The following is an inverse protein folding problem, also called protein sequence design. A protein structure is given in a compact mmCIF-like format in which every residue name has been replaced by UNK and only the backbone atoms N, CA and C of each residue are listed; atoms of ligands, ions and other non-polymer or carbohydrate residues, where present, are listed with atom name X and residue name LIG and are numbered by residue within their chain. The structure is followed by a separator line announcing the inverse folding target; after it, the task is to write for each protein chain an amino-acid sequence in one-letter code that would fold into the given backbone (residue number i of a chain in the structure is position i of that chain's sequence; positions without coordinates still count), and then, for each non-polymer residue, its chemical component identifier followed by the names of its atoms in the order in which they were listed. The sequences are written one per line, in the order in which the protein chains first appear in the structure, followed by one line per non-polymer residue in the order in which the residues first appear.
data_IF_438932326777
#
_entry.id   IF_438932326777
#
_cell.length_a   1.000
_cell.length_b   1.000
_cell.length_c   1.000
_cell.angle_alpha   90.00
_cell.angle_beta   90.00
_cell.angle_gamma   90.00
#
_symmetry.space_group_name_H-M   'P 1'
#
loop_
_entity.id
_entity.type
_entity.pdbx_description
1 polymer ?
#
# COMPACT_ATOMS: atom_id res chain seq x y z
N UNK A 1 -5.61 -8.30 -7.92
CA UNK A 1 -4.17 -7.80 -7.63
C UNK A 1 -3.49 -9.22 -6.72
N UNK A 2 -2.45 -9.20 -6.51
CA UNK A 2 -1.57 -10.26 -5.64
C UNK A 2 -2.44 -10.99 -4.59
N UNK A 3 -2.52 -10.00 -4.00
CA UNK A 3 -3.82 -10.25 -2.63
C UNK A 3 -4.83 -10.92 -3.01
N UNK A 4 -5.51 -10.40 -4.15
CA UNK A 4 -6.93 -10.82 -4.86
C UNK A 4 -6.88 -12.69 -4.99
N UNK A 5 -5.59 -12.96 -6.01
CA UNK A 5 -5.09 -13.66 -6.29
C UNK A 5 -4.86 -14.87 -5.25
N UNK A 6 -3.97 -14.61 -4.08
CA UNK A 6 -3.67 -15.52 -2.92
C UNK A 6 -5.02 -16.07 -2.16
N UNK A 7 -6.19 -15.36 -1.69
CA UNK A 7 -6.94 -15.16 -1.42
C UNK A 7 -8.03 -16.11 -2.20
N UNK A 8 -8.39 -15.89 -3.72
CA UNK A 8 -8.46 -17.24 -4.30
C UNK A 8 -7.71 -18.30 -4.73
N UNK A 9 -6.68 -18.58 -4.51
CA UNK A 9 -5.89 -19.65 -4.62
C UNK A 9 -6.30 -20.54 -3.05
N UNK A 10 -6.80 -19.72 -2.11
CA UNK A 10 -7.07 -20.35 -0.83
C UNK A 10 -8.40 -20.90 -0.83
N UNK A 11 -9.21 -20.24 -1.06
CA UNK A 11 -10.80 -20.17 -0.86
C UNK A 11 -11.69 -20.56 -2.43
N UNK A 12 -11.27 -20.34 -3.55
CA UNK A 12 -11.81 -20.84 -4.81
C UNK A 12 -12.91 -19.51 -4.89
N UNK A 13 -12.70 -18.26 -4.17
CA UNK A 13 -13.72 -16.95 -4.78
C UNK A 13 -12.84 -16.13 -5.10
N UNK A 14 -13.33 -15.52 -6.04
CA UNK A 14 -12.76 -14.28 -6.86
C UNK A 14 -13.09 -12.75 -6.76
N UNK A 15 -13.17 -12.23 -6.02
CA UNK A 15 -12.75 -10.37 -5.45
C UNK A 15 -11.99 -9.48 -5.19
N UNK A 16 -12.27 -8.57 -5.52
CA UNK A 16 -11.20 -7.73 -5.27
C UNK A 16 -11.57 -6.54 -4.14
N UNK A 17 -10.87 -5.60 -3.82
CA UNK A 17 -11.24 -4.75 -2.97
C UNK A 17 -10.66 -3.26 -3.58
N UNK A 18 -11.69 -2.09 -3.09
CA UNK A 18 -11.12 -0.99 -3.37
C UNK A 18 -9.86 -0.25 -3.28
N UNK A 19 -9.38 -0.55 -2.03
CA UNK A 19 -8.35 0.31 -1.90
C UNK A 19 -6.69 0.14 -2.69
N UNK A 20 -6.75 -1.82 -3.39
CA UNK A 20 -6.08 -2.31 -3.86
C UNK A 20 -6.30 -1.99 -5.69
N UNK A 21 -7.65 -2.52 -5.82
CA UNK A 21 -8.24 -2.67 -7.40
C UNK A 21 -7.95 -1.08 -7.65
N UNK A 22 -8.44 0.04 -6.68
CA UNK A 22 -8.33 1.69 -6.78
C UNK A 22 -6.73 1.98 -8.39
N UNK A 23 -6.14 1.33 -7.82
CA UNK A 23 -4.77 1.50 -8.67
C UNK A 23 -4.70 1.12 -9.82
N UNK A 24 -5.71 0.49 -10.26
CA UNK A 24 -5.63 -0.21 -11.64
C UNK A 24 -6.40 1.15 -12.36
N UNK A 25 -6.93 2.25 -12.42
CA UNK A 25 -7.33 3.37 -12.76
C UNK A 25 -8.69 2.64 -13.56
N UNK A 26 -9.39 1.50 -13.46
CA UNK A 26 -10.36 0.71 -13.68
C UNK A 26 -11.33 0.87 -12.65
N UNK A 27 -11.14 1.01 -11.51
CA UNK A 27 -12.40 1.20 -10.30
C UNK A 27 -12.21 2.61 -10.23
N UNK A 28 -14.01 2.99 -10.36
CA UNK A 28 -14.42 4.25 -9.97
C UNK A 28 -13.95 4.60 -8.56
N UNK A 29 -13.64 5.99 -8.09
CA UNK A 29 -13.23 6.48 -6.62
C UNK A 29 -14.69 6.77 -5.81
N UNK A 30 -15.52 7.18 -6.39
CA UNK A 30 -16.43 6.99 -5.34
C UNK A 30 -17.75 6.27 -5.60
N UNK A 31 -17.84 6.02 -6.37
CA UNK A 31 -18.93 4.54 -6.11
C UNK A 31 -18.19 3.03 -5.71
N UNK A 32 -16.90 2.92 -5.50
CA UNK A 32 -15.92 2.23 -4.90
C UNK A 32 -16.41 0.74 -6.37
N UNK A 33 -16.99 0.93 -6.99
CA UNK A 33 -16.80 -0.05 -7.93
C UNK A 33 -16.32 0.16 -9.19
N UNK A 34 -16.12 -0.89 -10.45
CA UNK A 34 -15.60 -1.02 -11.49
C UNK A 34 -16.33 0.03 -12.64
N UNK A 35 -15.43 1.09 -12.99
CA UNK A 35 -16.28 1.78 -14.40
C UNK A 35 -15.74 1.46 -15.44
N UNK A 36 -17.28 0.75 -15.40
CA UNK A 36 -17.83 -0.17 -17.04
C UNK A 36 -17.64 0.54 -18.18
N UNK A 37 -17.85 1.69 -17.98
CA UNK A 37 -17.18 2.36 -19.67
C UNK A 37 -15.18 2.13 -20.06
N UNK A 38 -14.73 2.29 -19.14
CA UNK A 38 -13.37 1.76 -18.51
C UNK A 38 -12.72 0.75 -19.33
N UNK A 39 -13.67 -0.40 -18.76
CA UNK A 39 -13.47 -1.98 -18.87
C UNK A 39 -14.02 -2.44 -20.06
N UNK A 40 -15.15 -1.71 -20.72
CA UNK A 40 -15.31 -2.03 -22.72
C UNK A 40 -14.03 -1.63 -23.05
N UNK A 41 -13.85 -0.38 -22.78
CA UNK A 41 -12.84 -0.17 -23.78
C UNK A 41 -11.36 -0.26 -23.52
N UNK A 42 -11.28 -1.31 -22.26
CA UNK A 42 -9.92 -2.15 -21.71
C UNK A 42 -10.26 -3.44 -22.80
N UNK A 43 -11.40 -3.40 -23.18
CA UNK A 43 -11.44 -5.08 -23.71
C UNK A 43 -11.73 -5.88 -22.85
N UNK A 44 -11.63 -5.50 -21.79
CA UNK A 44 -12.43 -6.17 -20.73
C UNK A 44 -13.92 -6.95 -20.17
N UNK A 45 -14.14 -8.17 -20.47
CA UNK A 45 -15.60 -8.38 -20.25
C UNK A 45 -15.99 -8.72 -19.21
N UNK A 46 -17.52 -7.73 -18.86
CA UNK A 46 -18.05 -7.22 -18.23
C UNK A 46 -18.51 -8.75 -17.60
N UNK A 47 -18.65 -9.97 -17.77
CA UNK A 47 -19.16 -11.35 -17.43
C UNK A 47 -17.66 -11.60 -16.33
N UNK A 48 -16.58 -11.58 -16.82
CA UNK A 48 -15.28 -12.52 -15.99
C UNK A 48 -15.06 -10.97 -15.00
N UNK A 49 -15.58 -9.91 -14.65
CA UNK A 49 -15.40 -8.91 -13.71
C UNK A 49 -15.20 -9.39 -12.27
N UNK A 50 -13.97 -9.63 -11.49
CA UNK A 50 -14.08 -10.34 -10.59
C UNK A 50 -14.88 -9.50 -9.84
N UNK A 51 -16.49 -9.62 -8.54
CA UNK A 51 -16.90 -8.35 -7.79
C UNK A 51 -15.79 -7.34 -6.98
N UNK A 52 -16.27 -6.52 -6.77
CA UNK A 52 -15.60 -5.89 -5.66
C UNK A 52 -16.02 -5.78 -4.55
N UNK A 53 -15.39 -6.23 -2.99
CA UNK A 53 -16.13 -6.51 -2.13
C UNK A 53 -15.19 -5.48 -0.78
N UNK A 54 -15.75 -4.85 0.23
CA UNK A 54 -15.39 -3.94 0.92
C UNK A 54 -13.79 -5.05 1.72
N UNK A 55 -12.92 -4.10 1.98
CA UNK A 55 -11.98 -4.43 2.89
C UNK A 55 -12.42 -5.46 4.14
N UNK A 56 -12.11 -6.44 5.29
CA UNK A 56 -12.59 -6.72 6.55
C UNK A 56 -14.10 -8.10 6.39
N UNK A 57 -14.77 -7.93 4.57
CA UNK A 57 -15.86 -8.68 4.64
C UNK A 57 -15.25 -10.18 4.58
N UNK A 58 -16.45 -11.24 5.08
CA UNK A 58 -15.90 -12.44 4.46
C UNK A 58 -16.03 -12.77 2.60
N UNK A 59 -14.52 -13.24 2.59
CA UNK A 59 -14.67 -13.92 0.98
C UNK A 59 -15.00 -14.86 1.10
N UNK A 60 -15.03 -15.52 1.86
CA UNK A 60 -14.87 -17.27 1.60
C UNK A 60 -14.57 -18.02 2.86
N UNK A 61 -14.54 -19.63 2.62
CA UNK A 61 -13.50 -20.28 3.69
C UNK A 61 -12.24 -21.45 2.81
N UNK A 62 -11.52 -21.44 3.73
CA UNK A 62 -10.49 -21.73 3.03
C UNK A 62 -10.88 -23.27 2.66
N UNK A 63 -10.48 -23.96 1.19
CA UNK A 63 -11.05 -25.20 0.42
C UNK A 63 -9.95 -26.11 1.26
N UNK A 64 -10.95 -27.23 0.86
CA UNK A 64 -9.86 -28.87 1.08
C UNK A 64 -8.41 -28.66 0.35
N UNK A 65 -8.61 -28.49 -0.62
CA UNK A 65 -7.73 -28.55 -1.47
C UNK A 65 -6.25 -27.54 -0.93
N UNK A 66 -6.65 -26.16 -0.71
CA UNK A 66 -6.06 -25.26 -0.14
C UNK A 66 -5.33 -25.53 1.29
N UNK A 67 -6.18 -26.35 2.18
CA UNK A 67 -5.90 -26.59 3.45
C UNK A 67 -4.60 -27.97 3.41
N UNK A 68 -4.95 -28.97 2.54
CA UNK A 68 -3.33 -29.82 2.34
C UNK A 68 -2.50 -29.00 1.95
N UNK A 69 -2.22 -28.12 1.01
CA UNK A 69 -1.19 -27.26 0.65
C UNK A 69 -0.69 -26.31 2.27
N UNK A 70 -1.42 -25.32 2.65
CA UNK A 70 -0.72 -24.13 3.33
C UNK A 70 -1.34 -24.65 4.77
N UNK A 71 -1.55 -25.54 5.21
CA UNK A 71 -1.65 -26.83 6.39
C UNK A 71 -2.63 -25.10 7.50
N UNK A 72 -3.44 -25.01 6.67
CA UNK A 72 -4.79 -24.38 7.67
C UNK A 72 -6.11 -25.29 7.28
N UNK A 73 -6.31 -24.77 8.54
CA UNK A 73 -7.67 -25.72 8.26
C UNK A 73 -8.48 -25.61 7.53
N UNK A 74 -9.38 -26.22 6.84
CA UNK A 74 -10.40 -26.77 5.92
C UNK A 74 -11.73 -25.71 6.98
N UNK A 75 -11.78 -24.87 5.78
CA UNK A 75 -13.49 -24.20 6.72
C UNK A 75 -12.87 -22.68 7.62
N UNK A 76 -11.51 -22.89 7.43
CA UNK A 76 -11.19 -21.30 8.45
C UNK A 76 -11.66 -20.27 7.13
N UNK A 77 -11.84 -19.10 8.10
CA UNK A 77 -12.60 -17.91 6.87
C UNK A 77 -11.51 -17.00 6.61
N UNK A 78 -11.64 -16.82 5.11
CA UNK A 78 -10.83 -15.96 4.25
C UNK A 78 -11.43 -14.90 4.04
N UNK A 79 -11.01 -13.80 4.80
CA UNK A 79 -10.92 -12.53 4.90
C UNK A 79 -10.58 -11.39 2.95
N UNK A 80 -11.60 -10.78 2.98
CA UNK A 80 -10.67 -9.93 1.93
C UNK A 80 -10.01 -8.84 2.44
N UNK A 81 -8.59 -8.53 1.51
CA UNK A 81 -7.37 -7.78 2.30
C UNK A 81 -7.55 -6.33 1.71
N UNK A 82 -6.64 -5.77 1.42
CA UNK A 82 -6.03 -4.39 1.22
C UNK A 82 -4.98 -4.15 0.66
N UNK A 83 -4.99 -2.82 0.05
CA UNK A 83 -3.53 -1.97 -0.51
C UNK A 83 -2.79 -1.91 0.52
N UNK A 84 -1.19 -2.37 0.72
CA UNK A 84 -0.39 -2.54 1.88
C UNK A 84 -0.53 -0.83 2.60
N UNK A 85 -0.57 0.22 1.66
CA UNK A 85 -0.56 1.50 1.91
C UNK A 85 -1.54 1.62 3.58
N UNK A 86 -2.78 1.36 2.61
CA UNK A 86 -4.14 1.75 3.30
C UNK A 86 -4.48 0.08 4.65
N UNK A 87 -4.13 -0.64 4.48
CA UNK A 87 -3.34 -1.18 5.47
C UNK A 87 -2.98 -1.09 6.75
N UNK A 88 -1.66 -0.51 6.11
CA UNK A 88 -0.51 0.29 6.98
C UNK A 88 -1.23 1.53 7.96
N UNK A 89 -2.02 2.25 6.90
CA UNK A 89 -2.54 3.19 7.70
C UNK A 89 -3.45 2.68 8.98
N UNK A 90 -4.01 1.99 8.33
CA UNK A 90 -5.32 1.08 9.63
C UNK A 90 -4.42 0.35 10.91
N UNK A 91 -3.00 -0.29 10.31
CA UNK A 91 -2.61 -0.48 11.75
C UNK A 91 -1.79 0.90 12.51
N UNK A 92 -1.26 1.71 11.47
CA UNK A 92 -1.14 2.90 12.35
C UNK A 92 -2.08 3.83 13.19
N UNK A 93 -3.62 3.49 13.14
CA UNK A 93 -4.88 4.08 13.23
C UNK A 93 -4.90 5.68 13.16
N UNK A 94 -4.55 5.48 11.54
CA UNK A 94 -4.66 6.42 10.70
C UNK A 94 -5.98 6.34 9.46
N UNK A 95 -7.42 6.51 10.82
CA UNK A 95 -8.67 5.89 9.93
C UNK A 95 -9.74 6.81 9.91
N UNK A 96 -9.41 7.79 10.26
CA UNK A 96 -10.60 9.41 10.47
C UNK A 96 -9.70 10.05 9.56
N UNK A 97 -10.55 11.32 8.68
CA UNK A 97 -10.74 12.28 8.06
C UNK A 97 -9.29 13.24 8.86
N UNK A 98 -8.60 14.04 8.00
CA UNK A 98 -7.61 14.71 8.81
C UNK A 98 -6.43 14.14 9.20
N UNK A 99 -6.68 12.87 9.14
CA UNK A 99 -4.82 12.15 9.80
C UNK A 99 -4.76 11.91 8.69
N UNK A 100 -2.96 11.85 8.81
CA UNK A 100 -1.90 11.69 8.18
C UNK A 100 -0.50 11.25 8.50
N UNK A 101 -0.34 10.45 7.34
CA UNK A 101 1.63 9.18 7.77
C UNK A 101 2.00 10.03 6.98
N UNK A 102 3.48 9.79 7.27
CA UNK A 102 4.57 9.43 6.08
C UNK A 102 5.52 8.04 5.82
N UNK A 103 5.36 7.83 5.22
CA UNK A 103 5.99 6.16 4.97
C UNK A 103 7.35 6.69 4.34
N UNK A 104 8.31 6.35 5.29
CA UNK A 104 9.81 6.53 5.20
C UNK A 104 10.04 4.99 4.20
N UNK A 105 9.59 4.84 3.58
CA UNK A 105 10.20 3.22 2.74
C UNK A 105 11.04 3.69 1.59
N UNK A 106 11.24 2.77 0.66
CA UNK A 106 12.13 2.72 -0.68
C UNK A 106 11.95 3.95 -1.45
N UNK A 107 10.83 4.62 -1.62
CA UNK A 107 9.99 5.46 -1.80
C UNK A 107 9.05 6.46 -0.83
N UNK A 108 9.30 7.36 -0.58
CA UNK A 108 8.77 7.92 0.52
C UNK A 108 7.30 8.15 -0.16
N UNK A 109 6.24 8.31 0.93
CA UNK A 109 4.75 8.34 0.46
C UNK A 109 4.39 9.58 1.37
N UNK A 110 3.74 10.46 1.34
CA UNK A 110 2.76 11.42 1.82
C UNK A 110 1.33 10.82 1.61
N UNK A 111 0.33 10.41 2.98
CA UNK A 111 -1.10 10.07 2.95
C UNK A 111 -1.78 10.89 3.63
N UNK A 112 -2.97 11.40 3.32
CA UNK A 112 -3.48 12.32 3.74
C UNK A 112 -5.20 11.94 3.91
N UNK A 113 -5.72 11.59 4.91
CA UNK A 113 -7.09 10.62 4.35
C UNK A 113 -8.40 12.30 4.23
N UNK A 114 -8.90 12.07 3.75
CA UNK A 114 -10.06 13.15 3.13
C UNK A 114 -11.69 13.18 3.45
N UNK A 115 -12.17 13.95 3.43
CA UNK A 115 -13.70 14.00 4.41
C UNK A 115 -14.62 13.41 3.24
N UNK A 116 -14.11 14.02 2.07
CA UNK A 116 -14.70 13.40 0.94
C UNK A 116 -14.09 13.54 -0.34
N UNK A 117 -14.28 12.52 -1.40
CA UNK A 117 -13.36 12.51 -2.77
C UNK A 117 -13.08 13.67 -3.35
N UNK A 118 -12.31 14.54 -3.31
CA UNK A 118 -11.72 15.75 -4.11
C UNK A 118 -10.22 15.08 -4.86
N UNK A 119 -10.29 15.23 -6.40
CA UNK A 119 -9.22 15.12 -6.98
C UNK A 119 -8.11 16.69 -7.67
N UNK A 120 -7.30 16.17 -7.13
CA UNK A 120 -5.99 17.50 -7.39
C UNK A 120 -6.31 18.03 -9.19
N UNK A 121 -6.60 19.29 -9.37
CA UNK A 121 -6.90 20.06 -10.53
C UNK A 121 -5.73 19.74 -11.34
N UNK A 122 -4.54 19.86 -10.86
CA UNK A 122 -3.51 19.70 -11.71
C UNK A 122 -2.55 17.96 -11.67
N UNK A 123 -3.51 17.23 -11.46
CA UNK A 123 -3.02 15.86 -11.08
C UNK A 123 -1.80 15.95 -10.79
N UNK A 124 -1.36 16.32 -9.94
CA UNK A 124 -0.03 16.01 -9.23
C UNK A 124 -0.18 14.88 -7.98
N UNK A 125 -1.34 14.93 -7.26
CA UNK A 125 -1.61 13.73 -6.05
C UNK A 125 -2.61 12.97 -6.27
N UNK A 126 -2.26 11.62 -6.47
CA UNK A 126 -3.30 10.36 -6.84
C UNK A 126 -4.39 10.52 -5.52
N UNK A 127 -5.90 10.03 -6.12
CA UNK A 127 -6.65 9.42 -4.88
C UNK A 127 -7.06 8.04 -4.61
N UNK A 128 -6.85 7.52 -3.89
CA UNK A 128 -7.05 6.18 -3.80
C UNK A 128 -8.08 5.80 -2.84
N UNK A 129 -8.98 4.86 -2.56
CA UNK A 129 -10.39 4.46 -2.14
C UNK A 129 -9.28 3.94 -0.62
N UNK A 130 -9.66 4.11 0.63
CA UNK A 130 -9.05 4.01 1.75
C UNK A 130 -9.89 2.54 1.57
N UNK A 131 -9.16 1.19 2.73
CA UNK A 131 -9.57 0.01 3.38
C UNK A 131 -10.94 0.25 4.76
N UNK A 132 -10.94 1.70 4.82
CA UNK A 132 -12.19 2.18 5.77
C UNK A 132 -13.36 2.84 4.84
N UNK A 133 -14.84 1.94 5.13
CA UNK A 133 -15.57 2.09 4.12
C UNK A 133 -16.04 3.11 3.42
N UNK A 134 -16.37 3.62 2.37
CA UNK A 134 -16.73 5.26 2.48
C UNK A 134 -15.51 6.35 2.69
N UNK A 135 -14.23 6.24 2.54
CA UNK A 135 -13.24 7.22 2.65
C UNK A 135 -12.13 6.79 1.93
N UNK A 136 -11.76 7.84 1.40
CA UNK A 136 -10.40 7.93 0.81
C UNK A 136 -8.94 8.54 1.59
N UNK A 137 -8.00 8.44 0.34
CA UNK A 137 -6.55 9.44 0.93
C UNK A 137 -6.05 9.77 -0.53
N UNK A 138 -5.35 10.98 0.28
CA UNK A 138 -4.43 11.67 -1.14
C UNK A 138 -3.20 10.84 -1.19
N UNK A 139 -2.64 11.05 -2.21
CA UNK A 139 -0.76 9.69 -2.14
C UNK A 139 -0.19 10.09 -2.73
N UNK A 140 0.88 11.31 -2.25
CA UNK A 140 2.04 11.82 -2.73
C UNK A 140 2.92 10.64 -2.47
N UNK A 141 3.42 10.42 -3.69
CA UNK A 141 4.74 9.41 -3.98
C UNK A 141 5.61 10.43 -4.20
N UNK A 142 6.74 10.89 -3.37
CA UNK A 142 8.45 11.49 -3.57
C UNK A 142 9.26 9.98 -4.01
N UNK A 143 9.38 10.06 -5.18
CA UNK A 143 10.85 9.09 -5.84
C UNK A 143 12.15 9.53 -5.25
N UNK A 144 12.74 8.42 -5.46
CA UNK A 144 14.76 8.84 -5.19
C UNK A 144 14.84 8.56 -3.59
N UNK A 145 13.66 9.25 -2.90
CA UNK A 145 14.35 9.28 -1.20
C UNK A 145 15.01 7.79 -0.77
N UNK A 146 14.44 7.21 0.15
CA UNK A 146 15.42 5.70 0.37
C UNK A 146 15.94 5.00 -0.82
N UNK A 147 15.59 4.88 -1.82
CA UNK A 147 16.37 4.14 -3.07
C UNK A 147 18.14 5.16 -2.85
N UNK A 148 17.40 6.57 -2.76
CA UNK A 148 18.93 7.19 -3.28
C UNK A 148 20.04 6.91 -1.84
N UNK A 149 18.98 6.67 -0.67
CA UNK A 149 20.01 6.85 -0.04
C UNK A 149 20.41 5.85 0.54
N UNK A 150 19.77 4.82 -0.02
CA UNK A 150 20.98 3.27 -0.23
C UNK A 150 21.98 3.26 -1.67
N UNK A 151 21.77 3.62 -2.15
CA UNK A 151 22.73 4.37 -3.35
C UNK A 151 24.00 4.46 -2.36
N UNK A 152 23.71 5.71 -1.77
CA UNK A 152 24.58 6.66 -1.08
C UNK A 152 25.74 5.84 0.13
N UNK A 153 24.67 5.11 0.77
CA UNK A 153 25.77 4.28 1.75
C UNK A 153 25.78 2.91 0.87
N UNK A 154 25.26 2.39 -0.35
CA UNK A 154 26.24 1.51 -0.85
C UNK A 154 27.51 2.05 -1.57
N UNK A 155 27.36 3.21 -2.64
CA UNK A 155 28.47 3.67 -3.04
C UNK A 155 29.48 4.24 -2.18
N UNK A 156 29.29 4.49 -1.17
CA UNK A 156 30.29 6.11 -0.17
C UNK A 156 30.64 5.49 0.99
N UNK A 157 30.07 4.63 1.78
CA UNK A 157 29.87 4.24 2.91
C UNK A 157 30.38 2.69 3.47
N UNK A 158 30.96 2.36 2.50
CA UNK A 158 31.72 1.36 2.35
C UNK A 158 32.28 0.98 3.71
N UNK A 159 33.19 1.96 4.37
CA UNK A 159 34.03 1.65 6.12
C UNK A 159 32.73 1.79 6.76
N UNK A 160 32.22 2.73 7.02
CA UNK A 160 30.96 2.82 7.50
C UNK A 160 30.49 1.54 8.29
N UNK A 161 30.33 0.76 7.33
CA UNK A 161 29.31 -0.88 7.06
C UNK A 161 30.23 -1.20 8.04
N UNK A 162 31.28 -1.55 8.14
CA UNK A 162 32.37 -2.17 8.75
C UNK A 162 32.56 -1.91 10.05
N UNK A 163 32.62 -0.58 10.36
CA UNK A 163 32.49 0.00 11.88
C UNK A 163 31.30 0.09 12.34
N UNK A 164 29.93 -0.14 11.71
CA UNK A 164 28.34 0.04 12.22
C UNK A 164 28.50 -1.79 12.62
N UNK A 165 29.08 -2.74 11.84
CA UNK A 165 29.22 -4.20 12.28
C UNK A 165 29.57 -4.01 13.28
N UNK A 166 30.91 -3.44 13.85
CA UNK A 166 31.67 -4.09 14.67
C UNK A 166 31.54 -3.38 15.70
N UNK A 167 30.09 -2.30 15.61
CA UNK A 167 29.27 -1.70 16.93
C UNK A 167 28.22 -2.76 17.15
N UNK A 168 28.17 -3.74 16.17
CA UNK A 168 26.67 -3.99 16.33
C UNK A 168 25.24 -3.48 16.41
N UNK A 169 25.19 -2.14 15.29
CA UNK A 169 24.24 -1.34 14.93
C UNK A 169 24.01 -1.18 13.13
N UNK A 170 22.67 -0.78 13.04
CA UNK A 170 22.67 -0.27 11.17
C UNK A 170 23.30 1.30 11.14
N UNK A 171 24.55 0.46 9.87
CA UNK A 171 24.92 1.54 9.01
C UNK A 171 24.20 2.77 9.21
N UNK A 172 22.54 3.14 8.74
CA UNK A 172 22.56 4.50 8.47
C UNK A 172 22.17 5.03 10.31
N UNK A 173 22.18 4.32 11.51
CA UNK A 173 21.92 4.85 12.57
C UNK A 173 23.10 5.11 12.81
N UNK A 174 24.54 4.82 12.74
CA UNK A 174 25.80 5.42 12.25
C UNK A 174 25.75 6.74 11.86
N UNK A 175 25.08 6.45 10.48
CA UNK A 175 25.35 7.83 9.62
C UNK A 175 24.55 8.86 10.31
N UNK A 176 23.57 8.39 11.03
CA UNK A 176 22.57 9.70 11.88
C UNK A 176 23.56 10.21 12.57
N UNK A 177 23.88 9.12 13.52
CA UNK A 177 24.67 9.84 14.86
C UNK A 177 26.40 10.73 14.05
N UNK A 178 27.11 10.51 13.11
CA UNK A 178 27.62 11.71 12.45
C UNK A 178 27.26 12.77 11.77
N UNK A 179 25.56 12.68 11.48
CA UNK A 179 24.76 13.82 10.84
C UNK A 179 24.59 14.74 11.74
N UNK A 180 24.22 14.23 13.09
CA UNK A 180 23.72 15.05 14.66
C UNK A 180 24.78 16.00 14.81
N UNK A 181 26.02 16.09 14.60
CA UNK A 181 26.81 16.71 14.67
C UNK A 181 27.09 17.87 13.35
N UNK A 182 26.38 17.84 12.04
CA UNK A 182 26.17 18.98 11.40
C UNK A 182 25.26 19.70 11.52
N UNK A 183 25.32 21.12 11.45
CA UNK A 183 24.31 22.26 12.01
C UNK A 183 23.31 22.03 10.84
N UNK A 184 22.29 22.84 11.21
CA UNK A 184 20.95 22.76 9.97
C UNK A 184 21.91 23.75 8.88
N UNK A 185 21.30 23.75 7.84
CA UNK A 185 21.56 23.85 6.51
C UNK A 185 20.69 25.78 6.99
N UNK A 186 21.69 26.44 6.72
CA UNK A 186 21.05 27.97 6.66
C UNK A 186 19.95 28.09 5.43
N UNK A 187 18.61 28.10 5.69
CA UNK A 187 18.00 28.29 4.70
C UNK A 187 18.25 29.99 3.79
N UNK A 188 18.79 30.11 2.87
CA UNK A 188 18.54 31.30 2.13
C UNK A 188 17.08 31.49 1.46
#
# INVERSE_FOLDING_TARGET
MISDWMAFMLSGELAVDPSNAGTTGLLDLVTRNWKRSLLQMAGLRSDILSPVKETGTLLGHISQKAAEQCDLQAGTPVIVGGGDVQLGCLGLGVVRPAQTAVLGGTFWQQVVNLPAPVTDPNMNVRINPHVIPGMVQTESISFFTGLTMRWFRDAFCAEEKLIAERLGIDAYSLLEDMASRVLPARTV
#
